data_IF_137836958703
#
_entry.id   IF_137836958703
#
_cell.length_a   1.000
_cell.length_b   1.000
_cell.length_c   1.000
_cell.angle_alpha   90.00
_cell.angle_beta   90.00
_cell.angle_gamma   90.00
#
_symmetry.space_group_name_H-M   'P 1'
#
loop_
_entity.id
_entity.type
_entity.pdbx_description
1 polymer ?
#
# COMPACT_ATOMS: atom_id res chain seq x y z
N UNK A 1 29.96 -11.64 -23.89
CA UNK A 1 29.20 -11.64 -22.16
C UNK A 1 29.80 -10.29 -21.87
N UNK A 2 28.91 -9.60 -21.01
CA UNK A 2 29.17 -8.27 -19.86
C UNK A 2 28.26 -9.29 -18.44
N UNK A 3 29.66 -9.40 -17.51
CA UNK A 3 29.16 -9.93 -16.40
C UNK A 3 28.80 -8.21 -15.36
N UNK A 4 27.64 -8.14 -15.29
CA UNK A 4 27.16 -7.12 -14.27
C UNK A 4 27.84 -6.90 -12.94
N UNK A 5 28.49 -5.91 -12.47
CA UNK A 5 28.74 -5.69 -11.45
C UNK A 5 27.77 -5.37 -10.55
N UNK A 6 27.49 -5.70 -10.01
CA UNK A 6 26.39 -5.15 -8.42
C UNK A 6 27.16 -4.31 -6.93
N UNK A 7 27.38 -3.16 -6.58
CA UNK A 7 27.93 -2.60 -6.19
C UNK A 7 26.98 -2.87 -4.58
N UNK A 8 27.74 -3.79 -3.68
CA UNK A 8 27.45 -3.85 -2.15
C UNK A 8 27.28 -2.64 -1.47
N UNK A 9 26.60 -2.08 -1.17
CA UNK A 9 26.91 -1.08 -0.08
C UNK A 9 26.60 -1.56 0.75
N UNK A 10 28.01 -1.90 1.89
CA UNK A 10 28.11 -1.86 3.13
C UNK A 10 27.70 -0.71 4.04
N UNK A 11 26.74 -0.65 4.68
CA UNK A 11 26.55 0.23 6.01
C UNK A 11 26.81 0.04 7.13
N UNK A 12 28.12 0.46 7.67
CA UNK A 12 28.56 -0.06 9.05
C UNK A 12 27.52 0.92 10.48
N UNK A 13 26.85 0.44 10.98
CA UNK A 13 26.19 0.86 12.27
C UNK A 13 27.18 0.63 13.54
N UNK A 14 27.47 1.47 14.36
CA UNK A 14 28.27 1.93 15.18
C UNK A 14 27.45 1.13 16.37
N UNK A 15 28.16 0.34 17.64
CA UNK A 15 27.57 0.52 18.57
C UNK A 15 28.65 0.38 19.84
N UNK A 16 28.42 0.45 20.83
CA UNK A 16 28.86 1.09 21.84
C UNK A 16 29.80 -0.41 22.61
N UNK A 17 31.53 -0.32 22.81
CA UNK A 17 32.30 -1.38 23.20
C UNK A 17 31.87 -1.67 24.67
N UNK A 18 31.89 -2.80 24.61
CA UNK A 18 31.89 -3.27 26.12
C UNK A 18 33.25 -4.01 26.58
N UNK A 19 34.25 -3.38 27.20
CA UNK A 19 35.12 -3.50 27.62
C UNK A 19 34.94 -5.00 28.35
N UNK A 20 35.66 -5.64 28.22
CA UNK A 20 35.87 -7.22 29.21
C UNK A 20 37.70 -7.37 29.08
N UNK A 21 37.94 -6.73 30.08
CA UNK A 21 40.45 -6.62 30.39
C UNK A 21 40.49 -8.05 31.41
N UNK A 22 41.13 -8.75 30.24
CA UNK A 22 42.31 -9.83 30.69
C UNK A 22 43.58 -9.99 30.71
N UNK A 23 44.56 -9.69 31.26
CA UNK A 23 45.69 -9.16 31.19
C UNK A 23 46.66 -10.26 30.48
N UNK A 24 47.27 -10.41 29.81
CA UNK A 24 48.60 -11.08 29.39
C UNK A 24 49.52 -10.86 28.37
N UNK A 25 51.07 -9.89 28.20
CA UNK A 25 51.73 -9.28 27.28
C UNK A 25 52.14 -10.62 26.08
N UNK A 26 51.59 -10.24 24.93
CA UNK A 26 52.13 -9.70 23.96
C UNK A 26 51.88 -10.04 22.63
N UNK A 27 51.27 -9.28 21.89
CA UNK A 27 50.95 -8.99 20.00
C UNK A 27 49.61 -10.12 20.31
N UNK A 28 48.36 -9.54 20.34
CA UNK A 28 47.26 -9.78 20.43
C UNK A 28 46.94 -9.15 19.10
N UNK A 29 46.75 -9.59 17.38
CA UNK A 29 46.46 -8.86 16.46
C UNK A 29 44.75 -9.32 16.31
N UNK A 30 44.59 -8.08 16.81
CA UNK A 30 43.06 -8.52 17.24
C UNK A 30 42.13 -8.50 15.63
N UNK A 31 41.95 -9.37 15.23
CA UNK A 31 41.18 -10.06 13.95
C UNK A 31 39.68 -9.79 14.92
N UNK A 32 39.29 -8.46 14.54
CA UNK A 32 38.06 -8.21 14.80
C UNK A 32 37.13 -8.81 13.64
N UNK A 33 36.55 -9.75 13.79
CA UNK A 33 35.81 -10.42 12.75
C UNK A 33 34.24 -9.83 13.38
N UNK A 34 34.25 -8.92 12.52
CA UNK A 34 33.14 -8.27 12.32
C UNK A 34 32.42 -8.94 11.47
N UNK A 35 31.32 -9.60 12.52
CA UNK A 35 30.41 -11.04 11.50
C UNK A 35 29.63 -9.51 10.73
N UNK A 36 29.61 -9.50 9.59
CA UNK A 36 28.89 -8.60 8.74
C UNK A 36 27.58 -9.45 8.88
N UNK A 37 26.13 -8.77 9.88
CA UNK A 37 24.88 -9.40 9.47
C UNK A 37 24.74 -9.28 8.30
N UNK A 38 24.78 -10.16 7.34
CA UNK A 38 24.37 -10.14 6.06
C UNK A 38 22.74 -10.34 5.93
N UNK A 39 22.05 -8.87 6.15
CA UNK A 39 20.35 -9.08 6.53
C UNK A 39 20.16 -8.52 4.61
N UNK A 40 19.45 -10.05 4.47
CA UNK A 40 18.83 -9.70 3.38
C UNK A 40 17.79 -8.58 3.12
N UNK A 41 17.91 -7.84 1.95
CA UNK A 41 17.07 -6.80 1.75
C UNK A 41 15.62 -6.45 2.07
N UNK A 42 14.74 -7.39 2.29
CA UNK A 42 13.54 -8.27 2.67
C UNK A 42 13.88 -7.64 3.74
N UNK A 43 14.38 -7.82 4.98
CA UNK A 43 14.57 -7.92 6.20
C UNK A 43 15.26 -5.77 6.16
N UNK A 44 16.17 -5.27 5.61
CA UNK A 44 16.31 -4.37 5.74
C UNK A 44 15.37 -3.15 5.66
N UNK A 45 14.95 -3.68 4.60
CA UNK A 45 13.83 -2.27 4.09
C UNK A 45 12.55 -2.35 4.69
N UNK A 46 12.12 -3.05 5.79
CA UNK A 46 11.10 -1.98 6.93
C UNK A 46 11.88 -1.31 7.78
N UNK A 47 13.36 -1.89 8.13
CA UNK A 47 14.36 -1.04 9.19
C UNK A 47 14.23 0.73 8.26
N UNK A 48 14.64 0.27 6.80
CA UNK A 48 15.20 1.91 6.38
C UNK A 48 13.89 2.50 6.76
N UNK A 49 12.70 1.95 5.99
CA UNK A 49 11.58 2.92 6.39
C UNK A 49 11.14 3.36 7.44
N UNK A 50 11.61 2.76 8.39
CA UNK A 50 11.17 3.15 10.13
C UNK A 50 12.29 4.53 10.37
N UNK A 51 13.51 4.03 9.47
CA UNK A 51 14.36 5.48 9.90
C UNK A 51 14.15 6.52 9.13
N UNK A 52 13.99 6.40 7.87
CA UNK A 52 13.04 7.43 6.73
C UNK A 52 11.71 8.35 8.00
N UNK A 53 10.99 7.54 7.99
CA UNK A 53 9.47 8.17 8.76
C UNK A 53 10.04 8.45 10.21
N UNK A 54 10.61 8.30 10.75
CA UNK A 54 11.59 9.30 11.98
C UNK A 54 12.21 10.40 11.58
N UNK A 55 12.52 10.13 10.42
CA UNK A 55 13.54 11.82 10.30
C UNK A 55 12.70 12.69 9.29
N UNK A 56 11.30 12.47 8.94
CA UNK A 56 10.24 13.75 9.06
C UNK A 56 9.84 14.35 9.81
N UNK A 57 9.79 15.96 9.07
CA UNK A 57 9.36 16.89 10.30
C UNK A 57 7.95 17.18 10.57
N UNK A 58 7.80 16.35 9.54
CA UNK A 58 5.71 16.86 8.97
C UNK A 58 5.13 15.71 9.38
N UNK A 59 4.13 16.36 10.36
CA UNK A 59 3.40 15.62 10.88
C UNK A 59 2.24 15.00 9.76
N UNK A 60 2.53 13.64 9.57
CA UNK A 60 1.49 13.07 8.27
C UNK A 60 0.37 12.84 8.73
N UNK A 61 0.00 12.86 9.52
CA UNK A 61 -1.58 12.76 10.19
C UNK A 61 -2.38 14.16 10.20
N UNK A 62 -1.88 15.13 10.15
CA UNK A 62 -2.26 16.54 10.07
C UNK A 62 -2.40 16.65 8.78
N UNK A 63 -1.43 16.44 7.60
CA UNK A 63 -1.51 16.75 6.47
C UNK A 63 -2.13 15.64 5.53
N UNK A 64 -2.86 14.58 5.93
CA UNK A 64 -3.25 13.52 5.69
C UNK A 64 -5.08 13.94 6.11
N UNK A 65 -5.38 15.06 7.16
CA UNK A 65 -6.46 15.11 7.11
C UNK A 65 -6.43 16.17 6.40
N UNK A 66 -5.86 17.33 5.92
CA UNK A 66 -5.77 18.47 5.19
C UNK A 66 -6.30 17.97 4.03
N UNK A 67 -5.76 16.92 3.14
CA UNK A 67 -5.61 16.29 1.97
C UNK A 67 -7.14 15.95 1.73
N UNK A 68 -7.81 15.03 3.00
CA UNK A 68 -8.60 14.99 2.84
C UNK A 68 -10.44 15.40 3.28
N UNK A 69 -9.94 16.74 3.50
CA UNK A 69 -10.90 17.85 3.90
C UNK A 69 -11.37 17.61 5.56
N UNK A 70 -10.58 17.07 6.05
CA UNK A 70 -10.60 16.92 7.47
C UNK A 70 -10.55 15.40 8.21
N UNK A 71 -10.30 15.36 9.44
CA UNK A 71 -10.43 13.59 10.27
C UNK A 71 -11.48 12.95 9.97
N UNK A 72 -12.79 13.84 10.10
CA UNK A 72 -13.84 12.53 9.95
C UNK A 72 -14.25 12.07 7.94
N UNK A 73 -14.03 13.01 7.53
CA UNK A 73 -13.88 12.55 5.94
C UNK A 73 -13.22 11.70 5.63
N UNK A 74 -11.84 11.75 6.47
CA UNK A 74 -10.83 10.74 6.35
C UNK A 74 -10.77 9.24 7.00
N UNK A 75 -12.01 9.15 8.05
CA UNK A 75 -12.09 8.02 8.77
C UNK A 75 -13.49 7.46 8.09
N UNK A 76 -14.01 8.57 7.68
CA UNK A 76 -15.47 7.67 7.22
C UNK A 76 -14.81 7.27 5.68
N UNK A 77 -13.88 7.80 4.62
CA UNK A 77 -13.56 7.22 3.74
C UNK A 77 -12.68 5.88 3.96
N UNK A 78 -12.02 5.56 5.26
CA UNK A 78 -11.03 4.15 5.69
C UNK A 78 -12.01 3.69 5.67
N UNK A 79 -13.31 3.81 6.63
CA UNK A 79 -14.26 2.87 6.93
C UNK A 79 -14.71 2.31 5.37
N UNK A 80 -15.23 2.73 4.38
CA UNK A 80 -15.23 2.32 2.79
C UNK A 80 -14.49 1.90 2.49
N UNK A 81 -13.15 2.33 2.39
CA UNK A 81 -12.31 0.79 1.96
C UNK A 81 -12.26 -0.54 2.53
N UNK A 82 -11.98 0.40 4.25
CA UNK A 82 -11.85 -1.18 4.80
C UNK A 82 -13.28 -2.46 4.37
N UNK A 83 -14.30 -1.72 4.36
CA UNK A 83 -15.12 -2.72 3.42
C UNK A 83 -14.88 -3.55 2.38
N UNK A 84 -14.61 -2.46 1.52
CA UNK A 84 -14.08 -3.18 0.14
C UNK A 84 -12.98 -3.98 0.30
N UNK A 85 -12.19 -4.30 1.25
CA UNK A 85 -10.68 -4.83 1.46
C UNK A 85 -11.28 -6.15 2.21
N UNK A 86 -12.51 -6.39 2.54
CA UNK A 86 -13.15 -7.64 3.73
C UNK A 86 -13.74 -8.30 2.97
N UNK A 87 -14.03 -7.71 1.83
CA UNK A 87 -15.14 -8.16 0.75
C UNK A 87 -14.53 -9.13 -0.31
N UNK A 88 -14.82 -10.65 0.06
CA UNK A 88 -14.18 -11.76 -0.41
C UNK A 88 -14.00 -11.52 -1.87
N UNK A 89 -15.03 -10.93 -2.65
CA UNK A 89 -14.47 -10.94 -4.15
C UNK A 89 -13.71 -9.37 -4.90
N UNK A 90 -14.65 -8.26 -3.82
CA UNK A 90 -14.03 -6.91 -4.07
C UNK A 90 -12.67 -6.73 -3.85
N UNK A 91 -12.46 -7.29 -3.19
CA UNK A 91 -10.48 -6.98 -2.52
C UNK A 91 -9.78 -7.97 -3.20
N UNK A 92 -10.14 -8.55 -4.21
CA UNK A 92 -9.28 -9.33 -5.40
C UNK A 92 -8.73 -8.32 -6.24
N UNK A 93 -7.13 -8.58 -6.30
CA UNK A 93 -6.27 -7.30 -7.28
C UNK A 93 -5.59 -7.99 -8.42
N UNK A 94 -5.54 -9.22 -8.63
CA UNK A 94 -5.26 -10.07 -9.33
C UNK A 94 -5.26 -9.93 -10.88
N UNK A 95 -5.66 -8.94 -11.23
CA UNK A 95 -6.36 -8.90 -12.70
C UNK A 95 -5.15 -8.99 -13.30
N UNK A 96 -3.78 -8.68 -13.37
CA UNK A 96 -3.00 -8.65 -14.33
C UNK A 96 -2.20 -10.01 -14.61
N UNK A 97 -3.07 -11.02 -14.08
CA UNK A 97 -2.64 -12.45 -13.40
C UNK A 97 -4.07 -13.39 -14.69
N UNK A 98 -4.66 -12.62 -15.27
CA UNK A 98 -5.65 -13.04 -16.16
C UNK A 98 -5.64 -12.58 -17.51
N UNK A 99 -5.76 -13.87 -18.22
CA UNK A 99 -5.59 -13.25 -20.17
C UNK A 99 -7.46 -11.83 -20.36
N UNK A 100 -7.50 -11.74 -21.56
CA UNK A 100 -8.57 -10.84 -21.77
C UNK A 100 -10.06 -11.57 -21.58
N UNK A 101 -10.74 -12.02 -22.07
CA UNK A 101 -11.56 -13.30 -21.46
C UNK A 101 -12.11 -12.95 -20.05
N UNK A 102 -10.79 -13.89 -19.63
CA UNK A 102 -11.36 -13.69 -17.73
C UNK A 102 -10.99 -12.51 -17.01
N UNK A 103 -10.61 -11.65 -17.64
CA UNK A 103 -10.66 -10.30 -17.20
C UNK A 103 -11.99 -9.91 -17.07
N UNK A 104 -12.85 -9.66 -18.22
CA UNK A 104 -13.89 -9.21 -18.93
C UNK A 104 -15.03 -10.12 -17.91
N UNK A 105 -15.30 -11.89 -17.89
CA UNK A 105 -16.04 -12.16 -16.94
C UNK A 105 -15.48 -12.03 -15.54
N UNK A 106 -14.39 -12.17 -14.88
CA UNK A 106 -14.26 -11.42 -13.63
C UNK A 106 -14.70 -10.34 -13.53
N UNK A 107 -14.18 -9.06 -14.51
CA UNK A 107 -15.17 -7.74 -13.94
C UNK A 107 -16.48 -7.58 -13.85
N UNK A 108 -16.95 -7.93 -14.95
CA UNK A 108 -18.87 -8.34 -14.78
C UNK A 108 -19.40 -9.64 -13.37
N UNK A 109 -18.42 -10.33 -12.79
CA UNK A 109 -18.92 -10.43 -11.66
C UNK A 109 -18.43 -9.46 -10.55
N UNK A 110 -17.27 -9.04 -10.73
CA UNK A 110 -17.02 -7.87 -9.79
C UNK A 110 -18.31 -6.42 -9.50
N UNK A 111 -18.38 -6.41 -10.88
CA UNK A 111 -19.83 -5.25 -11.04
C UNK A 111 -21.45 -5.52 -10.36
N UNK A 112 -21.45 -7.14 -10.30
CA UNK A 112 -22.77 -7.99 -10.07
C UNK A 112 -22.14 -7.57 -8.41
N UNK A 113 -21.48 -7.50 -7.69
CA UNK A 113 -21.08 -7.83 -6.17
C UNK A 113 -21.25 -6.95 -5.69
N UNK A 114 -20.05 -5.33 -6.58
CA UNK A 114 -20.42 -4.23 -5.73
C UNK A 114 -21.64 -3.36 -6.06
N UNK A 115 -22.56 -3.89 -7.39
CA UNK A 115 -23.98 -3.40 -7.04
C UNK A 115 -24.69 -3.83 -5.93
N UNK A 116 -25.04 -5.49 -5.88
CA UNK A 116 -25.60 -6.18 -4.38
C UNK A 116 -24.98 -5.20 -3.23
N UNK A 117 -23.71 -5.25 -2.62
CA UNK A 117 -23.15 -4.86 -1.92
C UNK A 117 -23.73 -2.88 -1.87
N UNK A 118 -24.04 -2.31 -2.41
CA UNK A 118 -24.12 -0.90 -2.35
C UNK A 118 -25.16 -1.59 -2.20
N UNK A 119 -26.40 -1.73 -2.28
CA UNK A 119 -28.07 -2.00 -1.90
C UNK A 119 -27.73 -2.64 -0.76
N UNK A 120 -26.98 -3.62 -0.48
CA UNK A 120 -27.52 -4.23 1.03
C UNK A 120 -26.76 -3.43 2.24
N UNK A 121 -25.68 -2.42 1.72
CA UNK A 121 -25.09 -1.29 2.57
C UNK A 121 -26.09 0.12 2.37
N UNK A 122 -26.85 0.06 1.74
CA UNK A 122 -27.37 1.42 1.76
C UNK A 122 -27.01 2.38 1.17
N UNK A 123 -25.83 2.34 0.38
CA UNK A 123 -25.17 3.81 0.25
C UNK A 123 -25.81 4.40 -0.96
N UNK A 124 -25.91 5.80 -0.42
CA UNK A 124 -26.56 6.45 -1.82
C UNK A 124 -25.95 7.19 -2.11
N UNK A 125 -25.27 8.16 -1.02
CA UNK A 125 -24.04 9.39 -0.99
C UNK A 125 -23.08 9.10 -2.47
N UNK A 126 -23.12 10.11 -3.62
CA UNK A 126 -22.45 9.38 -4.08
C UNK A 126 -21.17 9.96 -4.48
N UNK A 127 -20.28 10.48 -3.35
CA UNK A 127 -19.07 10.98 -2.90
C UNK A 127 -18.80 9.19 -2.52
N UNK A 128 -19.11 8.74 -1.35
CA UNK A 128 -19.19 7.48 -0.79
C UNK A 128 -18.96 6.35 -2.08
N UNK A 129 -20.05 6.30 -2.71
CA UNK A 129 -19.75 5.84 -4.09
C UNK A 129 -17.92 5.81 -5.16
N UNK A 130 -18.14 7.04 -5.42
CA UNK A 130 -16.78 6.95 -5.68
C UNK A 130 -15.32 6.82 -5.15
N UNK A 131 -15.50 7.32 -3.52
CA UNK A 131 -14.59 6.43 -2.92
C UNK A 131 -14.79 4.85 -2.63
N UNK A 132 -15.41 4.15 -2.78
CA UNK A 132 -15.90 2.87 -2.76
C UNK A 132 -15.11 2.19 -4.49
N UNK A 133 -15.57 2.61 -5.40
CA UNK A 133 -15.55 2.36 -6.46
C UNK A 133 -13.98 2.14 -6.85
N UNK A 134 -13.33 3.80 -6.73
CA UNK A 134 -11.31 3.70 -6.38
C UNK A 134 -11.58 3.03 -5.68
N UNK A 135 -11.70 2.27 -4.70
CA UNK A 135 -11.40 1.43 -3.88
C UNK A 135 -11.38 0.31 -4.38
N UNK A 136 -11.96 -0.04 -5.72
CA UNK A 136 -12.14 -1.63 -6.64
C UNK A 136 -10.77 -1.76 -7.71
N UNK A 137 -9.63 -0.78 -7.30
CA UNK A 137 -8.47 -0.99 -7.70
C UNK A 137 -8.34 -0.73 -9.36
N UNK A 138 -9.21 -0.92 -10.19
CA UNK A 138 -9.45 -0.84 -11.58
C UNK A 138 -10.61 -0.35 -11.94
N UNK A 139 -10.51 0.19 -13.03
CA UNK A 139 -11.60 0.31 -13.84
C UNK A 139 -12.31 -0.73 -14.32
N UNK A 140 -13.93 -0.45 -13.94
CA UNK A 140 -15.07 -1.84 -14.18
C UNK A 140 -15.43 -1.44 -15.60
N UNK A 141 -16.10 -2.36 -16.22
CA UNK A 141 -17.38 -2.58 -17.38
C UNK A 141 -18.07 -1.47 -17.22
N UNK A 142 -18.32 -1.19 -16.20
CA UNK A 142 -19.51 -0.01 -15.60
C UNK A 142 -19.09 1.40 -15.59
N UNK A 143 -17.87 1.81 -15.63
CA UNK A 143 -16.94 3.23 -15.64
C UNK A 143 -18.13 4.11 -16.18
N UNK A 144 -18.44 4.34 -17.32
CA UNK A 144 -18.99 5.26 -19.02
C UNK A 144 -20.48 5.31 -18.21
N UNK A 145 -21.00 3.55 -17.65
CA UNK A 145 -22.31 4.09 -17.70
C UNK A 145 -22.58 4.73 -15.96
N UNK A 146 -21.45 5.11 -14.92
CA UNK A 146 -21.50 5.57 -13.77
C UNK A 146 -21.28 7.49 -13.94
N UNK A 147 -20.03 7.30 -14.96
CA UNK A 147 -20.07 8.75 -15.16
C UNK A 147 -20.66 9.09 -16.12
N UNK A 148 -21.23 8.66 -16.98
CA UNK A 148 -21.93 9.49 -18.12
C UNK A 148 -23.10 9.21 -17.87
N UNK A 149 -23.81 8.08 -18.36
CA UNK A 149 -24.69 7.19 -19.15
C UNK A 149 -26.14 7.83 -17.81
N UNK A 150 -25.79 7.33 -16.78
CA UNK A 150 -26.57 7.85 -15.49
C UNK A 150 -26.51 9.38 -15.43
N UNK A 151 -25.52 10.05 -14.81
CA UNK A 151 -25.58 11.85 -14.76
C UNK A 151 -26.07 12.53 -16.05
N UNK A 152 -26.20 11.73 -17.54
CA UNK A 152 -26.95 12.32 -18.69
C UNK A 152 -28.53 12.23 -18.39
N UNK A 153 -29.14 11.39 -18.15
CA UNK A 153 -30.39 10.47 -17.59
C UNK A 153 -31.01 11.66 -16.80
N UNK A 154 -30.09 11.95 -15.71
CA UNK A 154 -30.68 13.07 -14.45
C UNK A 154 -30.81 14.27 -14.69
N UNK A 155 -29.57 14.36 -15.63
CA UNK A 155 -29.64 16.02 -15.72
C UNK A 155 -30.47 16.51 -17.35
N UNK A 156 -30.46 15.46 -17.98
CA UNK A 156 -30.91 16.03 -19.25
C UNK A 156 -32.30 14.74 -19.73
N UNK A 157 -33.07 14.15 -18.90
CA UNK A 157 -34.33 13.51 -18.89
C UNK A 157 -34.93 14.38 -18.59
N UNK A 158 -36.17 14.16 -19.35
CA UNK A 158 -37.39 14.92 -19.46
C UNK A 158 -38.36 14.40 -17.90
#
# INVERSE_FOLDING_TARGET
MLKSKWMTKTITFDQPQHHITSHINHLTFQFTTSSAIVMELKDLAPLLLKKERANGDIDVSLLTHILRNGKLANERRKQLVALIEQHPVLSDRDMMFRNHTERYEFGLKKVWHFVQFLKDQHITDQKELEIMYAALGEPLCIDVHLSMFIPTLENQGT
#
